data_IF_197322224642
#
_entry.id   IF_197322224642
#
_cell.length_a   1.000
_cell.length_b   1.000
_cell.length_c   1.000
_cell.angle_alpha   90.00
_cell.angle_beta   90.00
_cell.angle_gamma   90.00
#
_symmetry.space_group_name_H-M   'P 1'
#
loop_
_entity.id
_entity.type
_entity.pdbx_description
1 polymer ?
#
# COMPACT_ATOMS: atom_id res chain seq x y z
N UNK A 1 -0.86 29.87 28.15
CA UNK A 1 -0.99 28.79 27.06
C UNK A 1 -1.24 30.35 25.68
N UNK A 2 0.07 30.22 24.83
CA UNK A 2 0.05 31.19 24.45
C UNK A 2 -0.61 30.99 22.86
N UNK A 3 -2.10 31.73 22.48
CA UNK A 3 -2.50 31.42 21.25
C UNK A 3 -1.53 31.38 19.98
N UNK A 4 -1.62 30.01 19.58
CA UNK A 4 -0.69 29.92 18.25
C UNK A 4 -2.09 30.19 17.70
N UNK A 5 -1.34 31.38 16.74
CA UNK A 5 -2.25 32.27 15.86
C UNK A 5 -2.61 31.42 14.56
N UNK A 6 -3.72 30.57 14.24
CA UNK A 6 -4.67 30.55 13.31
C UNK A 6 -4.57 30.72 11.82
N UNK A 7 -3.34 31.88 11.47
CA UNK A 7 -3.80 32.57 10.64
C UNK A 7 -2.62 32.11 9.63
N UNK A 8 -1.95 31.37 9.93
CA UNK A 8 -0.71 31.38 8.81
C UNK A 8 -0.27 29.79 7.79
N UNK A 9 -1.40 28.72 8.17
CA UNK A 9 -1.12 27.47 7.59
C UNK A 9 -1.83 27.62 6.30
N UNK A 10 -1.00 27.01 5.13
CA UNK A 10 -1.88 26.83 3.77
C UNK A 10 -1.16 25.38 3.47
N UNK A 11 -2.55 24.57 3.61
CA UNK A 11 -2.02 23.42 2.88
C UNK A 11 -1.82 23.45 1.75
N UNK A 12 -2.10 24.32 0.59
CA UNK A 12 -1.34 24.01 -1.08
C UNK A 12 0.27 24.58 -0.97
N UNK A 13 0.49 25.24 0.16
CA UNK A 13 2.60 25.82 0.03
C UNK A 13 2.91 24.46 0.63
N UNK A 14 2.46 24.03 2.10
CA UNK A 14 3.20 22.24 2.24
C UNK A 14 2.29 21.37 1.65
N UNK A 15 1.74 21.59 0.43
CA UNK A 15 1.95 20.15 -0.30
C UNK A 15 3.19 20.60 -1.21
N UNK A 16 3.62 21.93 -1.51
CA UNK A 16 4.84 21.72 -2.33
C UNK A 16 5.59 22.23 -1.62
N UNK A 17 6.03 21.96 -0.05
CA UNK A 17 7.07 21.77 0.84
C UNK A 17 7.35 20.53 1.00
N UNK A 18 6.44 19.68 0.84
CA UNK A 18 6.44 18.34 0.74
C UNK A 18 6.89 17.32 -0.39
N UNK A 19 6.32 17.91 -1.41
CA UNK A 19 6.68 17.82 -2.50
C UNK A 19 7.93 18.03 -2.92
N UNK A 20 9.15 19.49 -2.80
CA UNK A 20 10.05 19.47 -2.74
C UNK A 20 11.14 18.43 -1.84
N UNK A 21 10.52 17.78 -0.50
CA UNK A 21 10.93 17.33 0.23
C UNK A 21 11.62 15.97 -0.64
N UNK A 22 10.01 15.12 -1.08
CA UNK A 22 10.31 14.32 -1.50
C UNK A 22 10.95 14.12 -2.45
N UNK A 23 10.75 15.17 -3.71
CA UNK A 23 12.06 15.32 -4.82
C UNK A 23 13.79 15.60 -4.44
N UNK A 24 13.54 15.66 -2.87
CA UNK A 24 15.19 15.82 -2.83
C UNK A 24 15.90 14.29 -2.53
N UNK A 25 14.75 13.61 -1.85
CA UNK A 25 15.18 11.95 -1.21
C UNK A 25 14.94 11.25 -2.55
N UNK A 26 15.00 11.80 -4.06
CA UNK A 26 14.53 10.66 -5.13
C UNK A 26 16.53 10.14 -5.51
N UNK A 27 16.51 8.96 -5.59
CA UNK A 27 18.09 8.37 -6.07
C UNK A 27 17.37 8.12 -7.77
N UNK A 28 18.32 8.17 -8.87
CA UNK A 28 18.29 8.36 -10.35
C UNK A 28 17.99 6.86 -10.03
N UNK A 29 17.82 5.52 -9.49
CA UNK A 29 17.74 4.38 -9.92
C UNK A 29 15.94 4.15 -9.45
N UNK A 30 15.21 4.92 -8.58
CA UNK A 30 14.26 4.97 -8.26
C UNK A 30 12.91 6.15 -9.20
N UNK A 31 13.92 6.98 -9.36
CA UNK A 31 13.15 7.80 -9.78
C UNK A 31 13.93 8.46 -11.19
N UNK A 32 13.71 8.93 -12.79
CA UNK A 32 14.12 9.65 -13.62
C UNK A 32 14.42 11.00 -13.12
N UNK A 33 15.47 11.59 -13.64
CA UNK A 33 15.76 13.01 -13.44
C UNK A 33 14.79 13.36 -13.58
N UNK A 34 14.29 13.49 -14.79
CA UNK A 34 13.16 14.06 -15.97
C UNK A 34 11.68 14.03 -14.80
N UNK A 35 11.26 13.13 -13.86
CA UNK A 35 10.23 13.72 -12.60
C UNK A 35 10.30 14.84 -12.17
N UNK A 36 11.68 14.79 -11.64
CA UNK A 36 12.63 16.06 -10.94
C UNK A 36 11.90 18.01 -11.87
N UNK A 37 12.68 17.28 -13.03
CA UNK A 37 12.22 18.53 -14.04
C UNK A 37 10.87 19.08 -14.12
N UNK A 38 9.29 18.50 -13.88
CA UNK A 38 8.45 18.52 -14.22
C UNK A 38 7.91 18.87 -12.57
N UNK A 39 8.37 19.19 -12.01
CA UNK A 39 8.11 19.63 -10.66
C UNK A 39 7.29 21.01 -11.34
N UNK A 40 8.23 22.29 -11.97
CA UNK A 40 7.37 23.20 -12.16
C UNK A 40 6.02 23.38 -13.24
N UNK A 41 5.86 21.84 -13.49
CA UNK A 41 4.90 21.82 -14.36
C UNK A 41 3.96 21.72 -13.27
N UNK A 42 3.92 21.33 -12.10
CA UNK A 42 2.63 20.98 -11.16
C UNK A 42 2.03 22.05 -10.47
N UNK A 43 1.14 22.19 -10.77
CA UNK A 43 -0.21 23.15 -9.75
C UNK A 43 -0.99 22.27 -8.79
N UNK A 44 -0.70 22.75 -7.58
CA UNK A 44 -1.92 22.86 -5.96
C UNK A 44 -2.83 23.29 -6.34
N UNK A 45 -4.30 22.83 -6.19
CA UNK A 45 -5.38 23.97 -6.43
C UNK A 45 -6.24 23.25 -4.92
N UNK A 46 -6.98 24.59 -4.15
CA UNK A 46 -7.76 23.78 -3.21
C UNK A 46 -8.99 25.23 -3.25
N UNK A 47 -9.96 25.02 -2.89
CA UNK A 47 -11.10 25.74 -2.66
C UNK A 47 -11.14 26.43 -1.51
N UNK A 48 -10.36 25.05 -0.21
CA UNK A 48 -10.19 26.06 1.27
C UNK A 48 -8.83 25.27 1.40
N UNK A 49 -7.92 26.51 1.10
CA UNK A 49 -6.09 26.51 1.98
C UNK A 49 -6.81 26.19 3.57
N UNK A 50 -6.55 25.46 3.91
CA UNK A 50 -6.24 25.37 5.52
C UNK A 50 -6.61 23.70 5.69
N UNK A 51 -6.65 23.01 6.55
CA UNK A 51 -6.18 21.45 7.01
C UNK A 51 -7.50 21.03 7.08
N UNK A 52 -7.76 19.76 6.31
CA UNK A 52 -8.88 18.88 5.61
C UNK A 52 -9.27 18.14 6.88
N UNK A 53 -8.06 17.38 7.40
CA UNK A 53 -8.59 16.76 8.78
C UNK A 53 -8.27 17.38 9.45
N UNK A 54 -9.07 17.25 11.17
CA UNK A 54 -8.64 17.99 12.23
C UNK A 54 -7.74 17.34 13.04
N UNK A 55 -6.78 16.52 12.50
CA UNK A 55 -5.85 15.78 12.98
C UNK A 55 -4.88 16.38 13.26
N UNK A 56 -3.55 16.15 14.00
CA UNK A 56 -1.74 16.63 14.25
C UNK A 56 -1.05 15.62 12.69
N UNK A 57 -1.87 15.02 11.79
CA UNK A 57 -0.95 14.44 10.62
C UNK A 57 -1.36 15.18 9.25
N UNK A 58 -0.44 15.35 8.64
CA UNK A 58 -0.52 16.00 7.28
C UNK A 58 -1.12 15.35 5.92
N UNK A 59 -2.35 14.80 6.27
CA UNK A 59 -2.38 13.58 5.56
C UNK A 59 -3.02 14.22 4.11
N UNK A 60 -3.65 15.07 3.65
CA UNK A 60 -4.03 15.61 2.74
C UNK A 60 -2.86 16.07 2.06
N UNK A 61 -2.14 17.00 2.67
CA UNK A 61 -1.00 17.66 1.91
C UNK A 61 0.73 16.40 1.18
N UNK A 62 0.86 15.59 2.22
CA UNK A 62 1.62 14.21 1.76
C UNK A 62 0.88 13.68 0.55
N UNK A 63 -0.22 13.17 0.60
CA UNK A 63 -1.27 11.87 -0.35
C UNK A 63 -1.15 13.64 -1.44
N UNK A 64 -1.66 14.78 -1.19
CA UNK A 64 -1.49 15.48 -2.46
C UNK A 64 0.19 15.57 -3.29
N UNK A 65 1.14 15.75 -2.51
CA UNK A 65 2.04 15.48 -3.14
C UNK A 65 2.51 14.24 -3.72
N UNK A 66 2.55 13.35 -2.81
CA UNK A 66 2.57 11.84 -3.87
C UNK A 66 2.06 11.72 -4.87
N UNK A 67 0.23 12.28 -4.93
CA UNK A 67 -0.54 12.22 -6.38
C UNK A 67 0.44 13.36 -7.38
N UNK A 68 1.42 14.14 -7.20
CA UNK A 68 1.88 14.81 -8.12
C UNK A 68 2.85 14.53 -8.52
N UNK A 69 3.42 13.66 -7.86
CA UNK A 69 4.43 12.66 -8.23
C UNK A 69 4.08 11.53 -9.32
N UNK A 70 2.78 10.74 -8.67
CA UNK A 70 1.85 9.78 -9.87
C UNK A 70 1.87 10.72 -11.07
N UNK A 71 1.11 12.21 -10.97
CA UNK A 71 0.77 12.68 -12.08
C UNK A 71 2.00 13.21 -13.19
N UNK A 72 3.23 13.32 -12.71
CA UNK A 72 4.61 13.81 -12.90
C UNK A 72 5.12 12.14 -13.77
N UNK A 73 4.83 11.24 -13.34
CA UNK A 73 5.04 10.01 -13.92
C UNK A 73 3.92 9.76 -14.80
N UNK A 74 3.16 9.85 -14.51
CA UNK A 74 1.84 9.72 -15.54
C UNK A 74 1.95 10.21 -16.81
N UNK A 75 2.21 12.07 -16.62
CA UNK A 75 3.08 12.76 -17.91
C UNK A 75 3.89 12.10 -18.66
N UNK A 76 4.83 11.84 -18.06
CA UNK A 76 5.94 11.13 -18.86
C UNK A 76 5.41 10.05 -19.63
N UNK A 77 4.76 8.99 -18.72
CA UNK A 77 4.45 8.15 -19.76
C UNK A 77 3.12 8.03 -21.16
N UNK A 78 2.72 9.40 -20.75
CA UNK A 78 1.29 10.34 -21.68
C UNK A 78 2.63 10.36 -23.11
N UNK A 79 3.70 11.16 -22.46
CA UNK A 79 4.68 11.55 -23.68
C UNK A 79 5.00 10.34 -24.61
N UNK A 80 5.83 9.17 -23.87
CA UNK A 80 6.23 7.82 -24.63
C UNK A 80 4.96 7.39 -25.57
N UNK A 81 4.07 7.66 -25.11
CA UNK A 81 3.11 6.66 -25.80
C UNK A 81 2.44 7.76 -26.91
N UNK A 82 2.55 9.13 -26.92
CA UNK A 82 1.19 9.91 -27.49
C UNK A 82 2.77 10.55 -28.78
N UNK A 83 3.94 10.76 -28.58
CA UNK A 83 4.72 11.00 -29.01
C UNK A 83 5.00 12.61 -28.96
N UNK A 84 4.37 13.16 -28.04
CA UNK A 84 4.60 14.55 -28.13
C UNK A 84 5.70 15.23 -27.25
N UNK A 85 6.25 16.50 -28.21
CA UNK A 85 7.34 17.28 -27.39
C UNK A 85 7.41 17.93 -26.36
N UNK A 86 6.21 17.95 -25.23
CA UNK A 86 5.83 18.56 -24.49
C UNK A 86 5.41 18.22 -23.12
N UNK A 87 5.68 17.79 -22.06
CA UNK A 87 5.22 17.30 -20.82
C UNK A 87 3.55 18.11 -20.89
N UNK A 88 2.50 17.38 -20.10
CA UNK A 88 1.49 18.18 -19.58
C UNK A 88 1.42 19.24 -18.74
N UNK A 89 0.87 20.17 -18.51
CA UNK A 89 0.50 20.49 -16.75
C UNK A 89 0.10 19.62 -15.95
N UNK A 90 0.10 19.31 -14.66
CA UNK A 90 -0.25 18.68 -13.86
C UNK A 90 -1.01 19.70 -12.73
N UNK A 91 -2.31 19.12 -12.80
CA UNK A 91 -2.70 19.60 -11.60
C UNK A 91 -3.56 18.88 -11.14
N UNK A 92 -3.47 19.07 -9.05
CA UNK A 92 -2.99 18.07 -7.97
C UNK A 92 -4.56 19.33 -7.31
N UNK A 93 -5.57 18.48 -7.08
CA UNK A 93 -6.47 19.16 -6.19
C UNK A 93 -7.04 18.59 -5.27
N UNK A 94 -6.55 19.28 -4.20
CA UNK A 94 -6.34 18.61 -2.14
C UNK A 94 -7.54 18.10 -2.26
N UNK A 95 -9.13 18.74 -2.50
CA UNK A 95 -9.80 17.91 -2.19
C UNK A 95 -10.35 16.64 -2.42
N UNK A 96 -9.93 16.77 -4.37
CA UNK A 96 -9.87 15.02 -4.82
C UNK A 96 -9.04 14.05 -3.91
N UNK A 97 -7.66 14.60 -3.68
CA UNK A 97 -6.72 14.02 -3.08
C UNK A 97 -7.71 13.28 -1.64
N UNK A 98 -8.12 14.32 -0.74
CA UNK A 98 -8.83 14.21 0.46
C UNK A 98 -9.34 12.71 0.19
N UNK A 99 -10.79 13.15 -0.88
CA UNK A 99 -11.77 12.29 -0.67
C UNK A 99 -10.84 10.59 -1.76
N UNK A 100 -10.10 10.98 -2.25
CA UNK A 100 -9.59 9.17 -2.07
C UNK A 100 -8.93 8.61 -1.16
N UNK A 101 -8.29 9.42 0.03
CA UNK A 101 -8.39 8.98 1.03
C UNK A 101 -9.27 8.15 1.73
N UNK A 102 -10.49 8.73 1.59
CA UNK A 102 -11.78 8.23 1.92
C UNK A 102 -12.68 7.51 1.10
N UNK A 103 -12.17 6.72 -0.03
CA UNK A 103 -12.38 6.15 -0.96
C UNK A 103 -13.24 5.19 -0.79
N UNK A 104 -12.73 4.33 0.48
CA UNK A 104 -13.49 3.23 0.81
C UNK A 104 -14.75 3.41 1.61
N UNK A 105 -14.96 4.56 1.79
CA UNK A 105 -16.49 5.19 2.16
C UNK A 105 -17.38 5.93 1.08
N UNK A 106 -16.62 5.91 0.13
CA UNK A 106 -17.54 6.71 -1.11
C UNK A 106 -17.79 5.69 -2.12
N UNK A 107 -17.06 4.84 -2.42
CA UNK A 107 -17.04 3.88 -3.27
C UNK A 107 -18.15 3.22 -3.09
N UNK A 108 -19.09 2.47 -4.35
CA UNK A 108 -20.33 1.92 -4.62
C UNK A 108 -20.21 0.92 -5.13
N UNK A 109 -21.07 -0.48 -5.00
CA UNK A 109 -21.14 -1.47 -6.14
C UNK A 109 -22.10 -1.66 -6.42
N UNK A 110 -23.52 -1.41 -7.14
CA UNK A 110 -24.84 -1.62 -7.67
C UNK A 110 -25.67 -0.29 -7.10
N UNK A 111 -24.68 0.98 -6.67
CA UNK A 111 -25.02 1.94 -5.27
C UNK A 111 -25.02 1.88 -4.11
N UNK A 112 -24.95 0.38 -3.36
CA UNK A 112 -24.11 0.20 -2.17
C UNK A 112 -22.74 0.42 -1.77
N UNK A 113 -22.39 1.42 -0.76
CA UNK A 113 -21.68 1.32 -0.34
C UNK A 113 -20.98 -0.18 0.74
N UNK A 114 -19.86 0.28 1.22
CA UNK A 114 -19.19 -0.86 2.03
C UNK A 114 -19.88 -0.96 3.39
N UNK A 115 -20.80 -0.43 3.69
CA UNK A 115 -21.43 -0.86 5.06
C UNK A 115 -22.81 -1.22 4.92
N UNK A 116 -23.33 -1.28 3.69
CA UNK A 116 -24.67 -1.37 3.46
C UNK A 116 -24.81 -3.16 3.38
N UNK A 117 -25.93 -3.39 4.05
CA UNK A 117 -26.04 -5.12 4.56
C UNK A 117 -26.33 -5.59 2.94
N UNK A 118 -26.80 -4.80 1.84
CA UNK A 118 -27.20 -5.48 0.75
C UNK A 118 -25.76 -5.56 -0.11
N UNK A 119 -25.27 -5.05 0.36
CA UNK A 119 -23.44 -4.91 -0.60
C UNK A 119 -23.24 -6.36 -0.93
N UNK A 120 -23.10 -7.03 0.18
CA UNK A 120 -22.96 -8.25 0.11
C UNK A 120 -23.27 -9.31 -0.82
N UNK A 121 -24.07 -9.08 -1.47
CA UNK A 121 -25.59 -10.35 -2.01
C UNK A 121 -24.11 -9.84 -3.52
N UNK A 122 -23.69 -8.87 -4.10
CA UNK A 122 -22.63 -8.08 -5.04
C UNK A 122 -21.60 -8.65 -4.68
N UNK A 123 -20.76 -9.25 -4.06
CA UNK A 123 -19.59 -9.54 -3.29
C UNK A 123 -19.56 -11.40 -3.24
N UNK A 124 -18.30 -11.50 -3.63
CA UNK A 124 -17.52 -12.96 -3.46
C UNK A 124 -17.59 -12.84 -1.89
N UNK A 125 -18.25 -13.86 -0.93
CA UNK A 125 -17.74 -13.65 0.08
C UNK A 125 -16.68 -14.34 0.58
N UNK A 126 -15.82 -13.60 1.38
CA UNK A 126 -14.27 -13.95 1.50
C UNK A 126 -14.06 -14.15 2.59
N UNK A 127 -15.45 -13.33 3.83
CA UNK A 127 -15.04 -13.89 5.26
C UNK A 127 -15.10 -15.42 5.50
N UNK A 128 -13.79 -15.82 5.11
CA UNK A 128 -14.47 -17.77 5.26
C UNK A 128 -13.77 -17.81 6.96
N UNK A 129 -13.40 -17.05 7.57
CA UNK A 129 -13.35 -17.07 9.18
C UNK A 129 -14.45 -16.62 9.93
N UNK A 130 -15.21 -15.97 9.46
CA UNK A 130 -16.40 -14.85 9.93
C UNK A 130 -16.19 -14.17 10.50
N UNK A 131 -14.10 -13.54 10.22
CA UNK A 131 -13.69 -12.41 11.06
C UNK A 131 -14.63 -10.74 11.65
N UNK A 132 -15.40 -10.61 10.09
CA UNK A 132 -16.06 -9.45 10.14
C UNK A 132 -17.54 -9.73 10.09
N UNK A 133 -18.09 -10.70 10.78
CA UNK A 133 -19.21 -11.20 11.26
C UNK A 133 -19.94 -10.17 11.76
N UNK A 134 -19.50 -9.79 12.36
CA UNK A 134 -19.98 -8.80 13.65
C UNK A 134 -19.26 -7.74 14.55
N UNK A 135 -19.78 -6.26 14.78
CA UNK A 135 -19.02 -5.63 15.31
C UNK A 135 -17.67 -6.23 16.41
N UNK A 136 -18.38 -6.96 17.56
CA UNK A 136 -17.18 -7.76 18.58
C UNK A 136 -15.88 -7.91 17.95
N UNK A 137 -16.48 -9.16 17.21
CA UNK A 137 -15.59 -9.59 16.61
C UNK A 137 -14.69 -8.53 15.50
N UNK A 138 -15.18 -8.11 15.08
CA UNK A 138 -13.89 -6.70 13.90
C UNK A 138 -13.01 -5.84 15.15
N UNK A 139 -13.37 -5.54 16.67
CA UNK A 139 -12.86 -5.03 17.55
C UNK A 139 -12.00 -6.08 18.11
N UNK A 140 -11.86 -6.77 17.59
CA UNK A 140 -10.76 -8.22 18.09
C UNK A 140 -9.24 -7.63 17.53
N UNK A 141 -9.53 -6.72 15.98
CA UNK A 141 -8.26 -5.95 15.85
C UNK A 141 -8.60 -3.91 16.05
N UNK A 142 -8.40 -4.09 17.55
CA UNK A 142 -8.30 -2.89 17.85
C UNK A 142 -7.24 -2.45 18.90
N UNK A 143 -7.28 -1.08 19.24
CA UNK A 143 -6.36 -0.62 20.46
C UNK A 143 -7.29 -0.20 21.92
N UNK A 144 -6.48 -1.32 22.21
CA UNK A 144 -6.73 -1.23 23.89
C UNK A 144 -5.25 -1.00 25.36
N UNK A 145 -5.85 -0.46 26.59
CA UNK A 145 -5.06 -0.39 27.73
C UNK A 145 -4.22 -1.87 27.94
N UNK A 146 -3.07 -2.25 28.31
CA UNK A 146 -1.95 -2.78 28.64
C UNK A 146 -2.56 -3.28 30.07
N UNK A 147 -2.11 -4.01 30.98
CA UNK A 147 -1.63 -4.44 32.18
C UNK A 147 -1.02 -2.95 33.31
N UNK A 148 -0.17 -2.74 32.25
CA UNK A 148 0.51 -1.26 32.78
C UNK A 148 -0.03 0.13 32.13
N UNK A 149 -0.22 0.96 32.55
CA UNK A 149 -1.27 2.00 32.88
C UNK A 149 -0.38 2.80 31.92
N UNK A 150 -1.55 3.24 31.03
CA UNK A 150 -0.81 4.43 30.14
C UNK A 150 0.09 3.48 28.91
N UNK A 151 0.26 1.95 28.82
CA UNK A 151 0.87 1.34 27.43
C UNK A 151 -0.44 0.28 26.76
N UNK A 152 -0.50 0.82 25.81
CA UNK A 152 -1.48 0.19 24.37
C UNK A 152 -1.14 -0.65 23.71
N UNK A 153 -1.91 -1.75 23.37
CA UNK A 153 -1.44 -2.94 22.58
C UNK A 153 -2.54 -3.25 21.67
N UNK A 154 -2.20 -3.29 20.26
CA UNK A 154 -2.82 -3.58 19.21
C UNK A 154 -2.98 -4.87 18.72
N UNK A 155 -4.45 -5.39 19.44
CA UNK A 155 -4.58 -6.57 19.16
C UNK A 155 -5.15 -6.76 17.67
N UNK A 156 -4.72 -7.77 17.05
CA UNK A 156 -5.37 -7.88 15.61
C UNK A 156 -5.71 -9.04 14.69
N UNK A 157 -6.82 -9.13 15.14
CA UNK A 157 -7.87 -10.54 14.69
C UNK A 157 -8.71 -10.45 13.10
N UNK A 158 -8.35 -9.04 12.58
CA UNK A 158 -8.97 -9.00 11.46
C UNK A 158 -9.26 -9.80 10.11
N UNK A 159 -8.54 -11.10 10.44
CA UNK A 159 -8.81 -12.04 9.40
C UNK A 159 -8.61 -13.44 10.37
N UNK A 160 -8.61 -13.40 11.53
CA UNK A 160 -9.29 -14.55 12.13
C UNK A 160 -9.51 -14.13 13.93
N UNK A 161 -10.27 -13.65 13.85
CA UNK A 161 -10.99 -13.01 14.97
C UNK A 161 -10.71 -14.04 16.32
N UNK A 162 -11.01 -15.20 16.00
CA UNK A 162 -11.22 -16.39 16.66
C UNK A 162 -10.00 -16.83 17.73
N UNK A 163 -8.76 -16.84 16.85
CA UNK A 163 -8.10 -17.13 17.92
C UNK A 163 -7.07 -16.03 18.57
N UNK A 164 -7.35 -14.64 17.93
CA UNK A 164 -7.05 -13.64 19.01
C UNK A 164 -8.21 -13.22 19.89
N UNK A 165 -9.44 -13.74 20.07
CA UNK A 165 -10.15 -13.47 21.43
C UNK A 165 -9.86 -14.22 22.39
N UNK A 166 -9.65 -15.92 21.63
CA UNK A 166 -9.40 -17.36 22.70
C UNK A 166 -7.82 -16.74 23.55
N UNK A 167 -7.14 -15.86 22.97
CA UNK A 167 -5.71 -15.82 23.25
C UNK A 167 -6.18 -15.03 24.59
N UNK A 168 -6.75 -13.84 24.61
CA UNK A 168 -7.44 -13.36 26.07
C UNK A 168 -8.23 -13.65 26.68
N UNK A 169 -8.81 -14.57 26.74
CA UNK A 169 -9.72 -15.45 27.33
C UNK A 169 -11.16 -15.53 27.36
N UNK A 170 -11.12 -14.73 25.67
CA UNK A 170 -12.69 -14.50 25.63
C UNK A 170 -13.30 -15.36 24.51
N UNK A 171 -14.72 -15.29 25.09
CA UNK A 171 -15.38 -16.33 23.64
C UNK A 171 -15.08 -16.08 22.19
N UNK A 172 -14.78 -16.40 21.12
CA UNK A 172 -15.09 -16.18 19.89
C UNK A 172 -16.50 -15.50 19.52
N UNK A 173 -17.62 -16.00 20.26
CA UNK A 173 -18.94 -15.44 19.40
C UNK A 173 -19.59 -14.98 20.64
N UNK A 174 -19.93 -13.51 20.58
CA UNK A 174 -20.64 -12.52 21.75
C UNK A 174 -21.73 -11.98 20.94
N UNK A 175 -22.76 -12.34 20.47
CA UNK A 175 -23.78 -12.18 19.40
C UNK A 175 -24.47 -10.78 20.81
N UNK A 176 -24.83 -11.29 21.72
CA UNK A 176 -24.87 -10.07 22.66
C UNK A 176 -24.49 -8.66 22.63
N UNK A 177 -23.10 -8.86 22.54
CA UNK A 177 -22.53 -7.51 22.46
C UNK A 177 -22.49 -6.81 21.13
N UNK A 178 -23.29 -5.89 21.06
CA UNK A 178 -23.89 -4.80 19.74
C UNK A 178 -23.04 -3.45 19.84
N UNK A 179 -23.21 -3.16 20.72
CA UNK A 179 -22.66 -1.34 20.99
C UNK A 179 -21.08 -1.34 21.32
N UNK A 180 -20.78 -0.40 20.72
CA UNK A 180 -19.06 -0.35 20.84
C UNK A 180 -18.75 -0.36 22.39
N UNK A 181 -19.45 0.06 22.97
CA UNK A 181 -19.39 0.53 25.04
C UNK A 181 -19.22 -1.05 25.35
N UNK A 182 -19.99 -1.96 25.04
CA UNK A 182 -20.53 -2.89 25.61
C UNK A 182 -19.52 -4.22 25.18
N UNK A 183 -18.73 -4.39 23.70
CA UNK A 183 -17.85 -5.11 23.62
C UNK A 183 -16.19 -4.17 23.80
N UNK A 184 -16.35 -2.62 24.34
CA UNK A 184 -14.83 -2.57 25.00
C UNK A 184 -14.66 -3.15 26.30
N UNK A 185 -16.17 -2.71 27.02
CA UNK A 185 -16.36 -3.20 28.59
C UNK A 185 -15.56 -4.82 28.75
N UNK A 186 -15.85 -5.41 27.38
CA UNK A 186 -15.54 -6.96 27.38
C UNK A 186 -14.36 -7.29 27.38
N UNK A 187 -13.86 -6.55 26.06
CA UNK A 187 -12.36 -6.77 25.61
C UNK A 187 -11.38 -5.83 26.37
N UNK A 188 -11.18 -4.71 26.81
CA UNK A 188 -10.46 -4.26 27.47
C UNK A 188 -10.07 -4.73 28.82
N UNK A 189 -10.54 -4.90 29.77
CA UNK A 189 -10.41 -5.60 30.61
C UNK A 189 -9.64 -7.12 30.87
N UNK A 190 -10.11 -7.55 29.61
CA UNK A 190 -9.40 -9.18 28.99
C UNK A 190 -7.93 -9.03 28.61
N UNK A 191 -7.50 -7.66 28.17
CA UNK A 191 -5.77 -7.32 27.39
C UNK A 191 -5.31 -6.74 28.75
N UNK A 192 -6.23 -6.02 29.61
CA UNK A 192 -5.60 -5.38 30.80
C UNK A 192 -4.63 -7.01 31.65
N UNK A 193 -5.29 -7.70 31.33
CA UNK A 193 -4.57 -8.74 32.20
C UNK A 193 -2.91 -9.28 31.77
N UNK A 194 -2.57 -8.54 31.05
CA UNK A 194 -1.20 -9.17 30.24
C UNK A 194 -0.59 -8.05 29.77
N UNK A 195 0.91 -7.72 29.80
CA UNK A 195 2.02 -6.61 29.83
C UNK A 195 1.76 -7.02 28.09
N UNK A 196 2.52 -5.81 27.37
CA UNK A 196 3.22 -5.90 25.89
C UNK A 196 3.84 -7.24 25.54
N UNK A 197 4.87 -8.03 26.55
CA UNK A 197 5.88 -8.96 26.32
C UNK A 197 4.90 -10.34 26.30
N UNK A 198 3.84 -10.20 26.95
CA UNK A 198 3.24 -11.07 26.90
C UNK A 198 2.17 -11.07 26.24
N UNK A 199 1.83 -10.59 25.58
CA UNK A 199 1.12 -10.15 24.28
C UNK A 199 1.75 -10.54 23.30
N UNK A 200 2.78 -9.88 23.01
CA UNK A 200 3.92 -10.29 21.81
C UNK A 200 4.51 -12.20 21.95
N UNK A 201 4.42 -12.49 23.44
CA UNK A 201 4.83 -13.71 23.22
C UNK A 201 3.31 -15.10 22.71
N UNK A 202 2.29 -14.03 23.09
CA UNK A 202 1.35 -14.88 23.00
C UNK A 202 1.06 -14.82 21.65
N UNK A 203 1.40 -13.81 20.68
CA UNK A 203 0.96 -13.59 19.61
C UNK A 203 2.15 -14.48 18.88
N UNK A 204 3.39 -14.71 19.07
CA UNK A 204 4.08 -15.97 18.36
C UNK A 204 3.92 -16.68 18.56
N UNK A 205 3.59 -17.51 19.86
CA UNK A 205 3.13 -18.77 19.79
C UNK A 205 1.63 -19.27 19.40
N UNK A 206 0.89 -18.61 18.72
CA UNK A 206 0.01 -18.86 18.11
C UNK A 206 -0.18 -17.90 16.75
N UNK A 207 0.76 -17.93 16.06
CA UNK A 207 0.62 -17.19 14.79
C UNK A 207 0.27 -15.92 14.67
N UNK A 208 -0.50 -15.13 15.40
CA UNK A 208 -1.03 -14.05 15.32
C UNK A 208 -0.43 -12.51 15.38
N UNK A 209 -1.03 -11.41 14.59
CA UNK A 209 -0.41 -10.67 13.91
C UNK A 209 -1.00 -9.74 16.01
N UNK A 210 -0.29 -8.37 15.77
CA UNK A 210 -0.42 -7.43 17.18
C UNK A 210 0.78 -6.54 17.42
N UNK A 211 0.55 -5.12 17.96
CA UNK A 211 1.59 -4.68 18.39
C UNK A 211 1.83 -3.32 19.24
N UNK A 212 2.43 -2.65 19.84
CA UNK A 212 2.26 -2.43 21.30
C UNK A 212 2.16 -0.62 20.25
N UNK A 213 1.29 -0.04 20.60
CA UNK A 213 1.15 1.52 20.39
C UNK A 213 2.43 2.98 20.97
N UNK A 214 3.36 2.89 20.31
CA UNK A 214 4.80 3.46 20.56
C UNK A 214 4.63 5.02 20.61
N UNK A 215 5.15 6.01 21.17
CA UNK A 215 5.37 7.72 20.72
C UNK A 215 6.02 7.00 20.16
N UNK A 216 6.58 8.40 18.83
CA UNK A 216 7.10 8.43 17.79
C UNK A 216 8.58 8.50 18.75
N UNK A 217 8.72 9.15 19.70
CA UNK A 217 10.45 9.31 19.97
C UNK A 217 10.78 7.83 20.63
N UNK A 218 9.89 7.13 20.80
CA UNK A 218 9.92 6.01 21.08
C UNK A 218 10.52 4.60 20.41
N UNK A 219 9.13 4.63 19.52
CA UNK A 219 9.38 4.07 18.35
C UNK A 219 11.04 3.96 17.29
N UNK A 220 11.70 5.55 16.88
CA UNK A 220 12.26 5.94 16.34
C UNK A 220 13.93 4.87 17.27
N UNK A 221 13.47 4.72 19.00
CA UNK A 221 14.59 4.17 19.56
C UNK A 221 14.72 2.73 18.98
N UNK A 222 13.87 1.71 18.71
CA UNK A 222 13.32 0.74 18.46
C UNK A 222 14.78 0.16 17.18
N UNK A 223 15.18 -0.78 16.97
CA UNK A 223 15.46 -1.32 15.75
C UNK A 223 15.01 -0.86 14.90
N UNK A 224 14.01 -1.46 14.61
CA UNK A 224 12.90 -1.31 13.72
C UNK A 224 12.29 0.33 13.22
N UNK A 225 12.75 1.00 13.83
CA UNK A 225 12.45 2.57 14.19
C UNK A 225 13.75 3.37 13.72
N UNK A 226 15.42 2.20 13.77
CA UNK A 226 16.07 2.89 13.38
C UNK A 226 16.37 2.96 11.90
N UNK A 227 16.19 0.89 11.61
CA UNK A 227 16.04 1.09 10.35
C UNK A 227 15.40 1.68 9.39
N UNK A 228 14.15 1.82 9.64
CA UNK A 228 13.07 2.39 9.04
C UNK A 228 13.52 3.99 8.90
N UNK A 229 14.30 4.23 9.63
CA UNK A 229 14.72 6.10 9.66
C UNK A 229 15.55 6.34 8.75
N UNK A 230 16.26 5.41 8.73
CA UNK A 230 17.81 5.51 7.34
C UNK A 230 17.47 4.89 6.21
N UNK A 231 16.47 4.99 6.06
CA UNK A 231 15.94 4.11 4.56
C UNK A 231 15.17 5.03 3.98
N UNK A 232 15.16 5.69 2.22
CA UNK A 232 14.27 6.51 2.01
C UNK A 232 12.52 6.11 1.60
N UNK A 233 11.58 6.98 1.28
CA UNK A 233 10.29 6.98 1.52
C UNK A 233 10.15 5.64 0.45
N UNK A 234 10.99 5.10 -0.30
CA UNK A 234 10.36 4.13 -1.30
C UNK A 234 12.40 3.66 -1.46
N UNK A 235 12.48 2.46 -2.48
CA UNK A 235 13.64 2.09 -2.86
C UNK A 235 13.54 0.95 -4.22
N UNK A 236 14.04 1.02 -4.90
CA UNK A 236 13.91 0.11 -6.08
C UNK A 236 15.22 -0.41 -6.65
N UNK A 237 15.03 -2.16 -6.06
CA UNK A 237 16.09 -2.52 -6.49
C UNK A 237 15.95 -3.33 -7.79
N UNK A 238 17.08 -3.53 -8.58
CA UNK A 238 17.18 -3.81 -9.70
C UNK A 238 17.51 -5.22 -10.38
N UNK A 239 16.72 -6.32 -11.01
CA UNK A 239 17.33 -7.30 -10.94
C UNK A 239 17.63 -8.21 -11.68
N UNK A 240 17.81 -7.48 -13.07
CA UNK A 240 18.11 -8.11 -14.34
C UNK A 240 18.14 -7.34 -15.55
N UNK A 241 19.32 -7.27 -16.49
CA UNK A 241 19.84 -6.08 -17.88
C UNK A 241 19.30 -6.52 -18.98
N UNK A 242 19.84 -7.91 -18.76
CA UNK A 242 19.92 -8.32 -20.22
C UNK A 242 18.42 -8.43 -21.08
N UNK A 243 17.34 -8.36 -20.56
CA UNK A 243 16.64 -8.61 -21.19
C UNK A 243 15.47 -7.08 -21.29
N UNK A 244 15.43 -7.10 -23.13
CA UNK A 244 15.55 -5.67 -24.00
C UNK A 244 14.08 -5.16 -23.56
N UNK A 245 13.75 -4.03 -23.38
CA UNK A 245 12.92 -2.72 -22.94
C UNK A 245 11.81 -3.40 -23.66
N UNK A 246 10.86 -2.86 -23.33
CA UNK A 246 9.68 -3.35 -24.47
C UNK A 246 8.74 -1.80 -24.36
N UNK A 247 8.37 -1.77 -25.66
CA UNK A 247 7.85 -0.49 -25.92
C UNK A 247 6.23 -0.40 -25.58
N UNK A 248 5.99 0.69 -24.91
CA UNK A 248 4.49 1.56 -24.67
C UNK A 248 3.99 1.53 -25.90
N UNK A 249 3.39 0.49 -26.50
CA UNK A 249 2.33 0.68 -27.57
C UNK A 249 1.15 1.57 -27.49
N UNK A 250 0.78 2.96 -28.19
CA UNK A 250 -0.84 3.21 -27.82
C UNK A 250 -1.61 1.87 -28.46
N UNK A 251 -2.74 2.35 -27.79
CA UNK A 251 -3.97 1.79 -28.26
C UNK A 251 -4.38 2.52 -29.05
N UNK A 252 -4.71 2.29 -30.40
CA UNK A 252 -5.30 2.98 -31.66
C UNK A 252 -7.46 3.23 -31.02
N UNK A 253 -7.58 2.41 -30.06
CA UNK A 253 -9.23 2.43 -30.01
C UNK A 253 -9.14 3.71 -28.53
N UNK A 254 -8.53 2.93 -27.49
CA UNK A 254 -8.28 4.15 -26.21
C UNK A 254 -6.95 5.00 -26.04
N UNK A 255 -6.49 5.97 -27.24
CA UNK A 255 -5.17 6.79 -26.96
C UNK A 255 -4.89 7.92 -25.87
N UNK A 256 -6.15 8.08 -24.92
CA UNK A 256 -5.92 8.45 -23.65
C UNK A 256 -5.86 7.37 -22.64
N UNK A 257 -5.52 6.07 -22.34
CA UNK A 257 -5.54 4.98 -21.67
C UNK A 257 -3.72 4.65 -21.23
N UNK A 258 -3.08 6.00 -21.07
CA UNK A 258 -1.52 5.59 -21.28
C UNK A 258 -1.03 4.08 -20.66
N UNK A 259 -2.04 3.11 -20.32
CA UNK A 259 -1.26 1.68 -19.99
C UNK A 259 -2.04 0.98 -20.89
N UNK A 260 -2.95 1.25 -21.92
CA UNK A 260 -3.40 0.46 -22.67
C UNK A 260 -2.66 -0.89 -23.35
N UNK A 261 -3.28 -2.15 -23.00
CA UNK A 261 -2.44 -3.27 -23.82
C UNK A 261 -1.33 -4.00 -22.43
N UNK A 262 -1.14 -3.59 -21.56
CA UNK A 262 -0.65 -3.93 -20.54
C UNK A 262 -1.26 -4.57 -19.72
N UNK A 263 -0.48 -5.97 -19.30
CA UNK A 263 -1.76 -7.35 -19.04
C UNK A 263 -0.54 -7.28 -17.37
N UNK A 264 -1.48 -6.70 -16.21
CA UNK A 264 -0.96 -6.98 -14.52
C UNK A 264 -1.79 -8.24 -13.84
N UNK A 265 -0.58 -8.47 -13.49
CA UNK A 265 -1.46 -10.20 -12.65
C UNK A 265 -1.35 -10.07 -10.89
N UNK A 266 -2.06 -9.77 -10.51
CA UNK A 266 -2.33 -9.03 -9.09
C UNK A 266 -2.27 -10.34 -7.70
N UNK A 267 -1.21 -10.82 -7.12
CA UNK A 267 -1.26 -11.58 -5.51
C UNK A 267 -1.38 -10.74 -4.98
N UNK A 268 -2.41 -10.30 -4.47
CA UNK A 268 -2.76 -9.44 -3.04
C UNK A 268 -4.14 -9.59 -2.83
N UNK A 269 -3.78 -9.04 -1.13
CA UNK A 269 -4.80 -8.90 -0.22
C UNK A 269 -5.50 -7.40 -0.06
N UNK A 270 -6.16 -7.51 1.14
CA UNK A 270 -6.72 -6.21 1.77
C UNK A 270 -6.65 -5.34 1.14
N UNK A 271 -5.89 -3.95 1.06
CA UNK A 271 -5.87 -2.77 1.01
C UNK A 271 -4.73 -2.42 -0.65
N UNK A 272 -3.63 -2.58 0.07
CA UNK A 272 -2.21 -1.79 -0.39
C UNK A 272 -2.28 -2.27 -2.03
N UNK A 273 -2.35 -3.62 -2.23
CA UNK A 273 -2.21 -4.53 -3.35
C UNK A 273 -3.39 -3.74 -4.20
N UNK A 274 -4.08 -4.13 -3.95
CA UNK A 274 -5.70 -3.61 -5.11
C UNK A 274 -5.42 -2.31 -5.16
N UNK A 275 -5.27 -1.09 -4.24
CA UNK A 275 -5.17 0.23 -4.50
C UNK A 275 -4.13 1.09 -5.44
N UNK A 276 -3.39 -0.10 -5.83
CA UNK A 276 -1.89 -0.19 -6.88
C UNK A 276 -2.47 -0.58 -8.06
N UNK A 277 -3.02 -1.51 -7.94
CA UNK A 277 -3.20 -2.01 -9.25
C UNK A 277 -4.83 -1.66 -10.10
N UNK A 278 -5.55 -1.01 -9.13
CA UNK A 278 -6.80 -0.52 -9.47
C UNK A 278 -6.43 1.26 -9.78
N UNK A 279 -5.40 1.58 -10.00
CA UNK A 279 -4.82 2.80 -10.22
C UNK A 279 -4.11 2.35 -11.61
N UNK A 280 -3.58 1.43 -11.65
CA UNK A 280 -3.11 0.93 -12.75
C UNK A 280 -3.86 0.31 -14.23
N UNK A 281 -5.35 -0.19 -13.32
CA UNK A 281 -6.43 -0.36 -14.16
C UNK A 281 -6.91 1.18 -14.90
N UNK A 282 -7.01 2.11 -13.95
CA UNK A 282 -7.74 3.58 -14.07
C UNK A 282 -7.13 3.93 -15.35
N UNK A 283 -5.54 3.87 -15.25
CA UNK A 283 -4.16 4.31 -16.66
C UNK A 283 -4.68 3.28 -17.89
N UNK A 284 -5.33 2.50 -17.80
CA UNK A 284 -6.37 1.33 -18.46
C UNK A 284 -5.62 0.02 -18.98
N UNK A 285 -4.70 -0.60 -17.76
CA UNK A 285 -3.96 -1.79 -17.84
C UNK A 285 -5.41 -3.02 -17.88
N UNK A 286 -5.06 -4.06 -18.45
CA UNK A 286 -5.94 -5.30 -18.29
C UNK A 286 -5.27 -5.72 -16.66
N UNK A 287 -6.19 -5.51 -15.95
CA UNK A 287 -5.90 -6.23 -14.55
C UNK A 287 -6.32 -7.00 -13.97
N UNK A 288 -5.88 -8.70 -14.18
CA UNK A 288 -6.15 -9.92 -13.19
C UNK A 288 -5.89 -10.28 -11.88
N UNK A 289 -6.71 -10.02 -11.01
CA UNK A 289 -6.55 -10.51 -9.41
C UNK A 289 -6.71 -11.78 -9.33
N UNK A 290 -5.85 -12.79 -8.93
CA UNK A 290 -5.77 -14.22 -8.18
C UNK A 290 -5.55 -14.53 -6.91
N UNK A 291 -6.36 -14.81 -6.59
CA UNK A 291 -6.14 -15.59 -5.17
C UNK A 291 -6.72 -16.91 -4.52
N UNK A 292 -6.64 -16.95 -3.80
CA UNK A 292 -6.43 -18.56 -3.23
C UNK A 292 -8.22 -19.26 -2.94
N UNK A 293 -8.86 -19.71 -3.24
CA UNK A 293 -10.57 -19.90 -2.38
C UNK A 293 -9.97 -20.49 -1.15
N UNK A 294 -8.90 -20.56 -0.87
CA UNK A 294 -8.20 -20.91 0.21
C UNK A 294 -7.93 -20.21 1.70
N UNK A 295 -8.21 -18.90 1.01
CA UNK A 295 -7.65 -17.92 1.54
C UNK A 295 -8.79 -16.51 2.31
N UNK A 296 -9.32 -16.57 3.20
CA UNK A 296 -9.96 -15.39 4.23
C UNK A 296 -9.44 -13.76 3.73
N UNK A 297 -10.62 -13.30 3.47
CA UNK A 297 -10.32 -11.89 3.34
C UNK A 297 -11.32 -11.00 3.56
N UNK A 298 -11.27 -9.55 3.47
CA UNK A 298 -11.94 -8.67 4.38
C UNK A 298 -13.26 -8.57 2.92
N UNK A 299 -14.38 -8.68 2.82
CA UNK A 299 -15.43 -8.78 1.95
C UNK A 299 -15.45 -7.31 1.03
N UNK A 300 -15.64 -6.31 1.96
CA UNK A 300 -16.03 -4.97 2.31
C UNK A 300 -15.01 -3.96 1.41
N UNK A 301 -13.90 -4.72 1.40
CA UNK A 301 -12.57 -3.84 0.71
C UNK A 301 -12.90 -4.17 -1.07
N UNK A 302 -13.82 -5.15 -1.12
CA UNK A 302 -13.67 -5.67 -2.92
C UNK A 302 -14.49 -4.50 -3.55
N UNK A 303 -15.92 -3.64 -2.71
CA UNK A 303 -16.33 -2.41 -3.15
C UNK A 303 -15.77 -1.68 -3.73
N UNK A 304 -14.38 -1.37 -3.26
CA UNK A 304 -13.46 -0.04 -3.71
C UNK A 304 -12.30 -0.92 -4.53
N UNK A 305 -11.69 -1.96 -3.92
CA UNK A 305 -10.28 -2.43 -4.29
C UNK A 305 -10.32 -3.12 -5.40
N UNK A 306 -11.17 -3.29 -5.83
CA UNK A 306 -11.46 -4.30 -7.29
C UNK A 306 -12.23 -3.51 -8.53
N UNK A 307 -12.17 -2.45 -8.36
CA UNK A 307 -13.03 -1.58 -9.15
C UNK A 307 -12.22 -1.50 -10.71
N UNK A 308 -12.87 -1.73 -11.88
CA UNK A 308 -11.60 -1.86 -12.94
C UNK A 308 -11.25 -3.08 -13.33
N UNK A 309 -11.13 -3.84 -12.80
CA UNK A 309 -10.31 -5.36 -12.78
C UNK A 309 -11.39 -6.29 -12.96
N UNK A 310 -10.37 -7.37 -13.59
CA UNK A 310 -11.03 -8.97 -13.44
C UNK A 310 -10.61 -9.65 -11.99
N UNK A 311 -11.30 -10.48 -11.61
CA UNK A 311 -10.65 -11.18 -10.61
C UNK A 311 -11.22 -13.02 -10.72
N UNK A 312 -10.60 -13.58 -9.71
CA UNK A 312 -10.57 -15.33 -10.47
C UNK A 312 -9.60 -15.47 -9.45
N UNK A 313 -9.83 -16.71 -8.76
CA UNK A 313 -9.41 -17.94 -7.66
C UNK A 313 -8.75 -18.94 -8.12
N UNK A 314 -7.01 -19.25 -7.85
CA UNK A 314 -6.85 -20.14 -8.36
C UNK A 314 -5.99 -20.88 -7.09
N UNK A 315 -5.90 -22.23 -7.06
CA UNK A 315 -5.25 -22.57 -5.80
C UNK A 315 -3.74 -22.88 -5.91
N UNK A 316 -2.78 -21.87 -6.26
CA UNK A 316 -1.31 -22.40 -6.75
C UNK A 316 -0.74 -23.73 -5.60
N UNK A 317 -1.31 -24.14 -5.08
CA UNK A 317 -0.55 -25.72 -4.39
C UNK A 317 -1.47 -26.90 -5.17
N UNK A 318 -2.34 -26.71 -5.84
CA UNK A 318 -2.95 -27.51 -6.96
C UNK A 318 -1.84 -28.12 -8.02
N UNK A 319 -1.29 -29.11 -9.00
CA UNK A 319 -0.53 -28.79 -9.92
C UNK A 319 -1.84 -28.35 -11.33
N UNK A 320 -2.81 -28.28 -11.11
CA UNK A 320 -4.17 -27.56 -11.64
C UNK A 320 -3.77 -26.26 -11.75
N UNK A 321 -3.81 -26.08 -10.59
CA UNK A 321 -4.23 -24.04 -10.43
C UNK A 321 -2.39 -23.74 -10.79
N UNK A 322 -1.82 -24.30 -10.47
CA UNK A 322 -0.46 -24.26 -10.73
C UNK A 322 -0.65 -23.72 -12.55
N UNK A 323 -0.34 -24.87 -12.89
CA UNK A 323 -0.57 -25.26 -14.61
C UNK A 323 -1.34 -23.94 -15.33
N UNK A 324 -2.26 -23.53 -14.93
CA UNK A 324 -2.97 -22.72 -15.51
C UNK A 324 -2.77 -20.65 -15.09
N UNK A 325 -2.06 -20.98 -13.87
CA UNK A 325 -1.08 -19.73 -13.30
C UNK A 325 0.30 -19.47 -14.59
N UNK A 326 0.68 -20.52 -14.58
CA UNK A 326 1.79 -20.33 -15.29
C UNK A 326 1.61 -19.57 -16.97
N UNK A 327 0.37 -20.62 -17.35
CA UNK A 327 -0.29 -19.76 -18.73
C UNK A 327 -0.23 -17.98 -18.29
N UNK A 328 -0.95 -17.77 -17.30
CA UNK A 328 -1.57 -16.24 -17.17
C UNK A 328 -0.22 -15.66 -17.22
N UNK A 329 1.39 -16.15 -16.08
CA UNK A 329 1.90 -15.36 -16.05
C UNK A 329 3.20 -15.37 -17.15
N UNK A 330 2.46 -16.51 -18.06
CA UNK A 330 3.39 -15.93 -19.30
C UNK A 330 3.13 -14.89 -20.36
N UNK A 331 1.98 -14.49 -20.07
CA UNK A 331 1.60 -13.29 -20.74
C UNK A 331 1.88 -11.76 -20.33
N UNK A 332 1.69 -11.70 -18.65
CA UNK A 332 1.78 -10.92 -17.74
C UNK A 332 2.89 -9.89 -18.15
N UNK A 333 2.54 -8.80 -18.08
CA UNK A 333 4.11 -7.84 -18.16
C UNK A 333 4.70 -7.11 -16.51
N UNK A 334 3.15 -7.33 -15.65
CA UNK A 334 3.28 -6.77 -14.14
C UNK A 334 2.82 -7.55 -13.42
N UNK A 335 3.84 -7.92 -12.68
CA UNK A 335 3.57 -8.79 -11.20
C UNK A 335 3.23 -8.01 -9.87
N UNK A 336 2.30 -8.01 -9.56
CA UNK A 336 2.21 -7.00 -7.90
C UNK A 336 1.82 -8.28 -7.02
N UNK A 337 2.84 -8.42 -6.15
CA UNK A 337 2.83 -9.29 -4.92
C UNK A 337 2.49 -8.73 -3.62
N UNK A 338 1.46 -9.15 -2.87
CA UNK A 338 1.25 -8.57 -1.10
C UNK A 338 1.63 -9.49 0.22
N UNK A 339 2.09 -10.65 -0.79
CA UNK A 339 2.23 -11.91 0.69
C UNK A 339 3.39 -11.54 1.01
N UNK A 340 3.60 -12.26 2.76
CA UNK A 340 5.22 -12.19 3.27
C UNK A 340 6.13 -12.57 2.81
N UNK A 341 7.14 -12.49 3.03
CA UNK A 341 8.62 -12.22 2.32
C UNK A 341 8.87 -13.95 1.98
N UNK A 342 8.94 -14.44 0.89
CA UNK A 342 9.19 -15.83 0.88
C UNK A 342 8.26 -16.55 0.45
N UNK A 343 6.84 -16.34 0.86
CA UNK A 343 5.63 -16.84 0.13
C UNK A 343 5.81 -17.49 -1.52
N UNK A 344 5.62 -16.56 -2.11
CA UNK A 344 6.05 -16.89 -3.51
C UNK A 344 7.06 -17.17 -3.77
N UNK A 345 8.32 -17.35 -3.46
CA UNK A 345 9.64 -18.27 -3.51
C UNK A 345 9.36 -19.66 -3.33
N UNK A 346 8.34 -19.98 -2.14
CA UNK A 346 8.16 -21.63 -1.65
C UNK A 346 7.18 -22.26 -2.63
N UNK A 347 6.50 -21.29 -3.66
CA UNK A 347 5.68 -22.14 -4.63
C UNK A 347 6.61 -22.04 -5.53
N UNK A 348 8.02 -21.65 -5.89
CA UNK A 348 8.40 -21.03 -6.51
C UNK A 348 8.21 -20.17 -8.00
N UNK A 349 7.99 -19.16 -7.20
CA UNK A 349 7.65 -17.96 -8.21
C UNK A 349 7.95 -16.68 -7.59
N UNK A 350 9.26 -17.01 -6.83
CA UNK A 350 10.28 -15.82 -6.50
C UNK A 350 10.35 -15.13 -7.17
N UNK A 351 11.48 -13.92 -7.04
CA UNK A 351 12.50 -12.61 -7.85
C UNK A 351 13.09 -13.79 -8.96
N UNK A 352 14.39 -14.81 -8.52
CA UNK A 352 15.04 -15.10 -9.32
C UNK A 352 13.63 -16.32 -10.50
N UNK A 353 12.74 -17.08 -10.20
CA UNK A 353 12.70 -17.51 -10.92
C UNK A 353 11.94 -16.86 -12.46
N UNK A 354 11.11 -15.54 -12.31
CA UNK A 354 10.53 -14.34 -12.69
C UNK A 354 11.34 -13.47 -13.49
N UNK A 355 12.56 -13.35 -12.62
CA UNK A 355 13.48 -13.00 -13.69
C UNK A 355 14.16 -14.31 -15.01
N UNK A 356 14.47 -15.18 -14.36
CA UNK A 356 14.32 -16.32 -15.47
C UNK A 356 13.52 -16.56 -16.44
N UNK A 357 12.37 -16.23 -16.01
CA UNK A 357 11.05 -16.37 -16.80
C UNK A 357 11.13 -15.11 -18.22
N UNK A 358 11.49 -14.08 -17.14
CA UNK A 358 11.55 -12.20 -18.06
C UNK A 358 12.85 -12.65 -19.39
N UNK A 359 13.65 -13.35 -19.06
CA UNK A 359 14.89 -13.96 -19.77
C UNK A 359 14.38 -14.81 -20.87
N UNK A 360 13.54 -15.82 -20.37
CA UNK A 360 13.62 -17.01 -21.74
C UNK A 360 12.45 -16.37 -22.52
N UNK A 361 11.41 -15.31 -21.91
CA UNK A 361 10.47 -14.85 -23.03
C UNK A 361 10.93 -14.01 -24.00
N UNK A 362 12.43 -13.09 -23.69
CA UNK A 362 12.96 -11.84 -24.20
C UNK A 362 12.09 -10.81 -24.30
N UNK A 363 11.32 -10.49 -22.31
CA UNK A 363 10.51 -9.75 -22.55
C UNK A 363 10.52 -9.45 -21.14
N UNK A 364 11.15 -7.98 -20.64
CA UNK A 364 10.97 -7.78 -19.03
C UNK A 364 9.68 -8.07 -18.63
N UNK A 365 9.56 -8.44 -17.24
CA UNK A 365 8.22 -8.74 -16.26
C UNK A 365 9.04 -7.88 -14.45
N UNK A 366 7.86 -6.62 -14.48
CA UNK A 366 7.83 -5.90 -13.42
C UNK A 366 7.63 -6.25 -11.99
N UNK A 367 7.93 -6.41 -11.41
CA UNK A 367 7.80 -7.25 -9.73
C UNK A 367 7.62 -6.22 -8.97
N UNK A 368 6.48 -5.71 -8.38
CA UNK A 368 6.07 -5.15 -7.10
C UNK A 368 6.02 -6.22 -5.99
N UNK A 369 7.04 -6.03 -4.80
CA UNK A 369 7.19 -6.94 -4.33
C UNK A 369 6.26 -5.96 -3.15
N UNK A 370 5.29 -6.32 -2.24
CA UNK A 370 5.15 -5.94 -1.00
C UNK A 370 5.12 -6.58 0.09
N UNK A 371 5.79 -6.13 0.95
CA UNK A 371 6.10 -6.67 2.63
C UNK A 371 6.10 -5.53 3.07
N UNK A 372 5.05 -5.61 4.22
CA UNK A 372 5.66 -4.47 5.61
C UNK A 372 6.82 -4.77 6.36
N UNK A 373 7.11 -5.78 5.55
CA UNK A 373 8.60 -6.58 6.35
C UNK A 373 9.30 -7.12 6.05
N UNK A 374 10.67 -6.81 5.42
CA UNK A 374 11.42 -7.87 5.10
C UNK A 374 12.87 -7.07 5.39
N UNK A 375 13.59 -7.87 6.34
CA UNK A 375 15.52 -7.94 6.87
C UNK A 375 15.50 -9.17 5.71
N UNK A 376 16.51 -8.79 4.73
CA UNK A 376 17.54 -9.86 4.81
C UNK A 376 18.67 -9.42 5.07
N UNK A 377 19.11 -10.81 6.54
CA UNK A 377 20.68 -10.98 6.74
C UNK A 377 21.21 -11.29 5.37
N UNK A 378 22.24 -10.17 4.82
CA UNK A 378 23.29 -10.27 4.01
C UNK A 378 24.01 -10.69 4.31
N UNK A 379 24.19 -11.86 4.66
CA UNK A 379 25.89 -12.70 4.78
C UNK A 379 25.57 -12.85 2.65
N UNK A 380 26.18 -12.05 2.07
CA UNK A 380 27.05 -12.47 0.74
C UNK A 380 27.89 -11.31 -0.10
N UNK A 381 29.28 -11.64 0.14
CA UNK A 381 30.69 -10.71 -0.41
C UNK A 381 30.02 -10.35 -1.89
N UNK A 382 30.94 -8.94 -2.38
CA UNK A 382 31.86 -8.90 -3.12
C UNK A 382 30.91 -9.02 -4.56
N UNK A 383 30.35 -8.32 -5.17
CA UNK A 383 30.97 -8.04 -6.77
C UNK A 383 30.36 -5.98 -7.25
N UNK A 384 31.80 -5.92 -7.80
CA UNK A 384 31.47 -4.44 -8.11
C UNK A 384 31.01 -4.16 -9.75
N UNK A 385 30.57 -3.30 -10.32
CA UNK A 385 29.88 -2.92 -11.46
C UNK A 385 29.52 -1.94 -11.41
N UNK A 386 29.05 -1.03 -12.14
CA UNK A 386 27.87 0.24 -12.48
C UNK A 386 27.18 -0.44 -13.68
N UNK A 387 25.68 -0.70 -13.50
CA UNK A 387 24.75 -0.26 -14.62
C UNK A 387 23.81 -1.13 -14.96
N UNK A 388 21.91 -0.22 -15.34
CA UNK A 388 20.99 -0.41 -14.72
C UNK A 388 19.86 -1.29 -15.48
N UNK A 389 19.33 -2.32 -14.97
CA UNK A 389 18.58 -3.28 -14.69
C UNK A 389 16.83 -2.98 -14.92
N UNK A 390 16.11 -4.18 -15.12
CA UNK A 390 14.59 -4.48 -14.65
C UNK A 390 14.41 -4.55 -13.24
N UNK A 391 13.28 -3.44 -12.74
CA UNK A 391 13.10 -3.03 -11.41
C UNK A 391 11.90 -4.10 -10.74
N UNK A 392 12.66 -4.21 -9.49
CA UNK A 392 11.80 -4.59 -8.26
C UNK A 392 11.88 -3.70 -6.98
N UNK A 393 10.72 -3.50 -6.67
CA UNK A 393 10.17 -2.85 -5.42
C UNK A 393 9.88 -3.32 -4.28
N UNK A 394 10.50 -3.48 -3.27
CA UNK A 394 9.90 -4.00 -2.25
C UNK A 394 10.26 -2.40 -0.73
N UNK A 395 9.51 -2.40 0.26
CA UNK A 395 9.65 -1.90 1.81
C UNK A 395 10.66 -2.58 2.06
N UNK A 396 11.63 -2.26 2.80
CA UNK A 396 12.57 -3.62 3.68
C UNK A 396 11.96 -3.00 5.12
N UNK A 397 10.75 -3.37 6.01
CA UNK A 397 10.71 -3.02 7.32
C UNK A 397 11.07 -4.24 7.95
N UNK A 398 10.81 -4.44 8.67
CA UNK A 398 12.10 -5.88 10.08
C UNK A 398 10.74 -6.35 10.38
N UNK A 399 10.76 -7.97 11.06
CA UNK A 399 9.28 -9.01 11.28
C UNK A 399 8.26 -8.65 11.97
N UNK A 400 8.41 -7.88 12.94
CA UNK A 400 7.50 -7.49 13.94
C UNK A 400 6.70 -6.21 14.31
N UNK A 401 6.10 -5.91 13.15
CA UNK A 401 5.07 -4.36 13.41
C UNK A 401 4.07 -4.83 12.53
N UNK A 402 2.73 -5.13 12.97
CA UNK A 402 1.37 -4.55 12.42
C UNK A 402 1.17 -3.34 12.22
N UNK A 403 0.21 -3.19 11.48
CA UNK A 403 -0.28 -1.87 11.08
C UNK A 403 -0.89 -0.92 12.54
N UNK A 404 -0.26 -0.65 12.70
CA UNK A 404 -0.75 0.33 14.01
C UNK A 404 -0.23 1.70 14.07
N UNK A 405 -0.04 2.75 12.85
CA UNK A 405 0.28 3.91 13.56
C UNK A 405 -1.23 4.78 14.38
N UNK A 406 -0.95 4.11 15.10
CA UNK A 406 -2.10 5.17 16.02
C UNK A 406 -1.55 6.10 16.89
N UNK A 407 -2.66 6.86 17.69
CA UNK A 407 -2.15 8.33 18.23
C UNK A 407 -2.15 8.50 19.76
N UNK A 408 -1.57 8.65 20.77
CA UNK A 408 -1.94 8.56 22.30
C UNK A 408 -2.41 10.07 22.37
N UNK A 409 -3.87 10.03 22.40
CA UNK A 409 -4.26 11.50 22.74
C UNK A 409 -5.89 11.33 23.04
N UNK A 410 -6.20 11.76 24.14
CA UNK A 410 -7.37 11.92 24.70
C UNK A 410 -8.56 12.48 24.19
N UNK A 411 -9.45 12.02 23.72
CA UNK A 411 -11.11 12.33 23.09
C UNK A 411 -11.64 11.14 22.71
N UNK A 412 -13.01 10.67 23.42
CA UNK A 412 -13.46 9.76 23.01
C UNK A 412 -14.62 9.75 21.91
N UNK A 413 -14.61 9.16 20.88
CA UNK A 413 -15.41 8.98 19.99
C UNK A 413 -15.37 8.28 18.50
N UNK A 414 -16.33 7.66 17.82
CA UNK A 414 -16.55 6.66 16.64
C UNK A 414 -15.35 7.03 15.76
N UNK A 415 -14.47 7.90 15.49
CA UNK A 415 -13.58 8.32 14.55
C UNK A 415 -12.62 7.40 14.52
N UNK A 416 -11.93 6.46 15.51
CA UNK A 416 -10.72 6.10 15.33
C UNK A 416 -10.74 4.67 14.42
N UNK A 417 -12.14 3.85 13.96
CA UNK A 417 -12.23 2.98 13.42
C UNK A 417 -12.00 3.87 11.40
N UNK A 418 -12.71 4.98 11.33
CA UNK A 418 -12.80 5.78 10.03
C UNK A 418 -11.65 6.04 10.26
N UNK A 419 -10.60 6.84 11.02
CA UNK A 419 -9.24 7.30 10.22
C UNK A 419 -8.34 5.86 10.18
N UNK A 420 -8.48 4.95 10.44
CA UNK A 420 -7.48 3.69 10.36
C UNK A 420 -7.92 3.08 8.87
N UNK A 421 -9.15 3.12 8.90
CA UNK A 421 -9.90 3.03 7.31
C UNK A 421 -9.02 3.93 5.82
N UNK A 422 -9.33 5.36 6.30
CA UNK A 422 -9.27 5.97 5.24
C UNK A 422 -7.97 6.65 5.06
N UNK A 423 -6.74 6.01 6.15
CA UNK A 423 -5.19 6.20 5.76
C UNK A 423 -4.74 4.73 4.80
N UNK A 424 -5.74 3.87 4.71
CA UNK A 424 -5.21 2.82 3.90
C UNK A 424 -5.05 3.02 2.13
N UNK A 425 -5.83 3.76 1.53
CA UNK A 425 -5.65 4.32 0.31
C UNK A 425 -4.06 5.08 -0.06
N UNK A 426 -3.73 5.97 0.85
CA UNK A 426 -2.49 7.00 0.68
C UNK A 426 -1.43 6.20 0.03
N UNK A 427 -1.65 4.64 -0.98
CA UNK A 427 -0.86 4.32 -1.30
C UNK A 427 -0.57 3.83 -2.95
N UNK A 428 0.56 4.12 -3.49
CA UNK A 428 0.55 5.04 -4.38
C UNK A 428 1.66 3.72 -5.67
N UNK A 429 1.16 3.96 -6.75
CA UNK A 429 1.76 3.25 -7.66
C UNK A 429 2.42 4.23 -8.55
N UNK A 430 4.20 4.19 -8.85
CA UNK A 430 4.62 4.95 -9.88
C UNK A 430 5.20 4.43 -10.80
N UNK A 431 5.52 4.61 -12.05
CA UNK A 431 6.13 4.30 -13.05
C UNK A 431 7.05 5.50 -14.12
N UNK A 432 8.50 5.04 -14.06
CA UNK A 432 9.17 6.12 -14.57
C UNK A 432 9.83 5.70 -15.71
N UNK A 433 9.95 7.01 -16.48
CA UNK A 433 10.29 6.59 -18.09
C UNK A 433 11.95 7.40 -18.02
N UNK A 434 13.10 6.21 -18.42
CA UNK A 434 14.75 6.81 -18.23
C UNK A 434 15.05 7.66 -19.87
N UNK A 435 15.64 8.52 -19.71
CA UNK A 435 16.07 9.14 -21.08
C UNK A 435 17.18 8.34 -21.47
N UNK A 436 17.64 8.34 -22.94
CA UNK A 436 19.40 8.20 -23.21
C UNK A 436 20.11 8.96 -23.02
N UNK A 437 21.25 9.19 -22.69
CA UNK A 437 22.04 9.99 -22.86
C UNK A 437 22.26 10.34 -24.69
N UNK A 438 22.16 11.79 -24.83
CA UNK A 438 22.05 12.06 -26.30
C UNK A 438 22.96 11.37 -26.92
N UNK A 439 23.04 10.57 -28.17
CA UNK A 439 23.10 9.97 -29.46
C UNK A 439 22.72 9.35 -30.46
N UNK A 440 21.10 8.71 -29.50
CA UNK A 440 20.45 7.44 -30.35
C UNK A 440 19.18 7.70 -30.78
N UNK A 441 18.75 7.94 -31.52
CA UNK A 441 17.48 8.52 -32.44
C UNK A 441 16.59 7.38 -31.47
N UNK A 442 15.24 8.06 -30.74
CA UNK A 442 14.29 7.42 -30.55
C UNK A 442 13.53 6.67 -30.27
N UNK A 443 13.94 6.38 -28.92
CA UNK A 443 13.32 4.85 -28.01
C UNK A 443 13.59 5.57 -27.09
N UNK A 444 12.24 5.87 -26.23
CA UNK A 444 11.61 6.28 -24.48
C UNK A 444 11.55 4.94 -23.76
N UNK A 445 11.77 5.14 -22.61
CA UNK A 445 11.82 3.97 -21.69
C UNK A 445 10.66 3.59 -20.22
N UNK A 446 10.46 2.74 -20.12
CA UNK A 446 9.63 1.99 -19.24
C UNK A 446 10.23 1.49 -17.76
N UNK A 447 9.53 1.88 -16.48
CA UNK A 447 10.19 1.16 -15.30
C UNK A 447 9.09 1.02 -14.93
N UNK A 448 8.30 0.21 -13.89
CA UNK A 448 6.81 -0.14 -12.91
C UNK A 448 7.36 0.30 -11.37
N UNK A 449 6.81 0.97 -10.81
CA UNK A 449 7.01 1.41 -8.74
C UNK A 449 5.88 1.30 -8.39
N UNK A 450 6.13 0.82 -6.85
CA UNK A 450 5.14 0.74 -5.85
C UNK A 450 5.40 1.26 -4.37
N UNK A 451 5.14 2.11 -3.68
CA UNK A 451 5.19 2.45 -2.66
C UNK A 451 3.75 2.78 -1.68
N UNK A 452 4.26 1.51 -0.50
CA UNK A 452 2.95 1.65 0.45
C UNK A 452 3.57 0.89 1.58
N UNK A 453 4.79 1.15 2.44
CA UNK A 453 5.04 1.30 3.84
C UNK A 453 5.44 3.02 3.41
N UNK A 454 4.03 3.82 4.60
CA UNK A 454 4.99 4.75 5.40
C UNK A 454 6.42 4.51 5.76
N UNK A 455 7.55 5.00 5.19
CA UNK A 455 8.60 5.21 5.99
C UNK A 455 8.85 5.96 7.19
N UNK A 456 9.24 5.86 8.33
CA UNK A 456 8.81 6.51 9.23
C UNK A 456 9.66 8.02 8.93
N UNK A 457 9.84 8.03 7.76
CA UNK A 457 10.43 9.47 7.05
C UNK A 457 9.49 9.85 6.50
N UNK A 458 8.42 9.24 5.83
CA UNK A 458 6.77 9.54 5.60
C UNK A 458 6.34 10.00 6.78
N UNK A 459 6.41 9.03 7.53
CA UNK A 459 5.86 9.70 9.11
C UNK A 459 6.24 10.50 9.71
N UNK A 460 7.87 11.00 9.49
CA UNK A 460 7.96 12.50 9.78
C UNK A 460 7.81 13.79 9.33
N UNK A 461 7.29 13.62 7.44
CA UNK A 461 6.80 14.46 6.66
C UNK A 461 5.34 14.75 7.46
N UNK A 462 4.63 13.62 7.71
CA UNK A 462 3.19 13.72 8.79
C UNK A 462 3.00 14.52 9.24
N UNK A 463 4.22 14.45 9.85
CA UNK A 463 3.95 15.08 11.51
C UNK A 463 5.12 16.99 11.68
N UNK A 464 5.63 16.94 11.03
CA UNK A 464 6.27 18.15 10.77
C UNK A 464 5.65 19.04 9.82
#
# INVERSE_FOLDING_TARGET
>A
MGSINQHDYSSVEESKRILDYLCSQFDEVAFPAAVKELKDNIEFTSARDAPYFPIPFKETETTAALKAVEGAVASLLAKTVQGESQPKKINVNLEKTTAFLCQAYMAKVGGLGKLDPGVKALLKDTDLLQAQSNPYRRMSANLYETKNAGEYYHIHGSLEASTTLKMIGLEPFRPDLQTHESIVAAIEPAVRQFSIDELESMNAARRQAGVPALKHEDFVKTQHGKTNMALPPWSVDNLEAETPKCPLTPSPEHPKRILSGIKVLELCRIIAGPIVTRILGEYGADVLKITSPNLSDVPFFQVDGNMGKHAAELDLKSPEGRAEFEKLLAEADVVVDGYRPGALEKLGYGATALTKLAKERGKGLCMSMRTALAMKESGLDDLGGNRLPIVSVASRGSRDASWACQNPSSLLSPFRTTVQDALAPSQLCLVSITEPPVEDHGTERLHFFTTTCFSSRLGNILRK
#
